data_IF_678062816112
#
_entry.id   IF_678062816112
#
_cell.length_a   1.000
_cell.length_b   1.000
_cell.length_c   1.000
_cell.angle_alpha   90.00
_cell.angle_beta   90.00
_cell.angle_gamma   90.00
#
_symmetry.space_group_name_H-M   'P 1'
#
loop_
_entity.id
_entity.type
_entity.pdbx_description
1 polymer ?
#
# COMPACT_ATOMS: atom_id res chain seq x y z
N UNK A 1 29.13 -47.72 -1.54
CA UNK A 1 28.27 -47.48 -2.28
C UNK A 1 28.33 -46.24 -1.43
N UNK A 2 29.42 -45.12 -2.69
CA UNK A 2 29.09 -43.64 -2.33
C UNK A 2 27.61 -43.15 -2.36
N UNK A 3 27.38 -42.52 -1.07
CA UNK A 3 26.48 -41.83 -1.27
C UNK A 3 26.48 -40.39 -1.87
N UNK A 4 26.47 -40.30 -2.50
CA UNK A 4 26.35 -39.03 -3.77
C UNK A 4 25.27 -37.89 -3.06
N UNK A 5 26.18 -36.94 -2.16
CA UNK A 5 25.79 -35.66 -1.55
C UNK A 5 25.10 -35.47 -2.79
N UNK A 6 23.92 -34.72 -2.85
CA UNK A 6 23.30 -34.19 -4.21
C UNK A 6 23.05 -33.17 -3.80
N UNK A 7 24.47 -32.11 -3.97
CA UNK A 7 24.41 -30.77 -3.78
C UNK A 7 23.85 -30.42 -4.84
N UNK A 8 21.84 -29.67 -4.71
CA UNK A 8 21.76 -29.02 -5.85
C UNK A 8 22.55 -27.41 -6.19
N UNK A 9 22.64 -27.74 -7.35
CA UNK A 9 23.39 -26.17 -8.19
C UNK A 9 22.86 -24.90 -7.45
N UNK A 10 23.78 -24.45 -6.93
CA UNK A 10 23.83 -22.84 -7.02
C UNK A 10 22.89 -22.42 -7.72
N UNK A 11 21.30 -22.29 -7.55
CA UNK A 11 20.66 -21.70 -8.29
C UNK A 11 20.85 -20.18 -8.09
N UNK A 12 21.62 -19.23 -9.15
CA UNK A 12 21.32 -17.68 -8.92
C UNK A 12 19.87 -17.08 -9.44
N UNK A 13 18.82 -17.79 -9.73
CA UNK A 13 17.21 -16.89 -9.54
C UNK A 13 17.19 -17.37 -8.17
N UNK A 14 17.55 -17.87 -6.91
CA UNK A 14 17.09 -17.96 -5.49
C UNK A 14 17.89 -16.98 -5.10
N UNK A 15 18.92 -16.06 -5.20
CA UNK A 15 19.23 -15.02 -4.78
C UNK A 15 18.43 -13.99 -4.35
N UNK A 16 18.01 -13.71 -3.34
CA UNK A 16 17.15 -12.28 -3.20
C UNK A 16 17.86 -11.16 -3.66
N UNK A 17 17.32 -10.31 -4.59
CA UNK A 17 18.06 -8.89 -4.81
C UNK A 17 17.06 -7.95 -4.15
N UNK A 18 17.16 -6.55 -3.65
CA UNK A 18 16.24 -5.20 -3.51
C UNK A 18 15.68 -5.34 -4.88
N UNK A 19 14.69 -5.05 -4.80
CA UNK A 19 14.23 -4.44 -5.86
C UNK A 19 12.93 -2.91 -5.55
N UNK A 20 12.74 -1.64 -6.51
CA UNK A 20 11.81 -0.69 -6.13
C UNK A 20 10.57 -1.27 -7.29
N UNK A 21 9.79 -1.43 -6.34
CA UNK A 21 8.03 -1.97 -6.55
C UNK A 21 6.80 -0.61 -7.06
N UNK A 22 6.51 -0.68 -7.92
CA UNK A 22 5.60 0.62 -8.66
C UNK A 22 4.12 -0.39 -8.10
N UNK A 23 3.23 -0.01 -7.65
CA UNK A 23 2.12 -0.12 -7.70
C UNK A 23 1.59 -0.54 -9.28
N UNK A 24 0.74 -1.95 -9.28
CA UNK A 24 0.08 -1.66 -10.50
C UNK A 24 -1.42 -1.92 -10.37
N UNK A 25 -1.66 -1.37 -8.74
CA UNK A 25 -3.11 -1.20 -8.81
C UNK A 25 -4.04 -0.04 -9.77
N UNK A 26 -5.02 -0.38 -9.96
CA UNK A 26 -6.45 0.66 -10.86
C UNK A 26 -6.46 1.60 -9.37
N UNK A 27 -6.65 3.34 -10.48
CA UNK A 27 -7.23 4.19 -9.87
C UNK A 27 -8.62 3.85 -9.04
N UNK A 28 -8.32 4.33 -7.62
CA UNK A 28 -9.47 3.87 -6.63
C UNK A 28 -9.00 2.78 -5.79
N UNK A 29 -8.18 1.91 -5.91
CA UNK A 29 -8.31 0.72 -4.90
C UNK A 29 -6.46 1.06 -4.41
N UNK A 30 -6.40 0.73 -3.36
CA UNK A 30 -5.51 1.21 -2.01
C UNK A 30 -5.65 -0.12 -0.73
N UNK A 31 -4.47 -0.13 -0.62
CA UNK A 31 -4.10 -1.30 0.74
C UNK A 31 -4.29 -0.23 1.99
N UNK A 32 -4.73 -0.25 2.95
CA UNK A 32 -5.01 0.13 4.35
C UNK A 32 -4.66 -0.88 5.06
N UNK A 33 -4.43 -0.17 6.84
CA UNK A 33 -4.22 -0.61 7.60
C UNK A 33 -5.00 -0.82 8.53
N UNK A 34 -5.34 -1.50 9.16
CA UNK A 34 -6.67 -2.14 10.31
C UNK A 34 -6.62 -0.77 11.09
N UNK A 35 -7.54 -0.46 11.20
CA UNK A 35 -7.68 1.03 12.46
C UNK A 35 -7.40 0.62 13.65
N UNK A 36 -6.42 1.00 14.46
CA UNK A 36 -6.84 1.10 16.36
C UNK A 36 -7.37 2.07 16.78
N UNK A 37 -7.14 3.28 16.40
CA UNK A 37 -8.12 4.30 16.99
C UNK A 37 -9.33 4.47 15.88
N UNK A 38 -10.68 5.18 16.46
CA UNK A 38 -11.47 5.78 15.51
C UNK A 38 -11.46 6.54 15.04
N UNK A 39 -11.48 7.00 13.88
CA UNK A 39 -11.20 8.11 12.81
C UNK A 39 -12.70 8.96 12.56
N UNK A 40 -12.90 10.42 12.59
CA UNK A 40 -14.03 10.50 12.13
C UNK A 40 -14.79 10.26 10.95
N UNK A 41 -16.64 10.19 11.07
CA UNK A 41 -16.71 9.61 9.63
C UNK A 41 -16.61 11.06 8.28
N UNK A 42 -16.59 10.58 7.35
CA UNK A 42 -16.30 11.35 6.51
C UNK A 42 -14.88 11.48 6.30
N UNK A 43 -14.06 11.43 7.10
CA UNK A 43 -12.77 11.31 6.97
C UNK A 43 -11.86 10.70 5.21
N UNK A 44 -10.94 11.60 4.60
CA UNK A 44 -10.29 10.96 3.44
C UNK A 44 -9.71 10.23 3.17
N UNK A 45 -9.39 9.30 2.82
CA UNK A 45 -7.62 8.44 3.00
C UNK A 45 -6.38 9.45 1.97
N UNK A 46 -5.45 9.53 2.46
CA UNK A 46 -4.60 9.84 1.98
C UNK A 46 -3.74 8.78 1.33
N UNK A 47 -3.68 8.36 -0.04
CA UNK A 47 -3.16 7.03 -0.86
C UNK A 47 -1.91 7.35 -1.81
N UNK A 48 -0.87 7.26 -1.35
CA UNK A 48 0.59 6.95 -1.99
C UNK A 48 0.20 6.34 -2.94
N UNK A 49 -0.11 6.76 -4.44
CA UNK A 49 -0.18 6.27 -5.76
C UNK A 49 1.34 5.15 -6.10
N UNK A 50 2.37 5.65 -5.78
CA UNK A 50 3.36 4.78 -6.14
C UNK A 50 3.53 3.25 -5.19
N UNK A 51 2.67 3.75 -3.84
CA UNK A 51 2.67 1.76 -3.52
C UNK A 51 1.61 1.35 -3.48
N UNK A 52 0.62 1.85 -3.65
CA UNK A 52 -0.90 2.07 -3.53
C UNK A 52 -1.35 1.71 -2.13
N UNK A 53 -0.99 2.38 -0.93
CA UNK A 53 -1.22 2.17 0.14
C UNK A 53 -1.65 3.07 1.01
N UNK A 54 -2.51 3.50 1.44
CA UNK A 54 -3.07 4.27 2.27
C UNK A 54 -2.10 4.52 3.61
N UNK A 55 -1.68 6.00 3.72
CA UNK A 55 -0.51 6.57 4.82
C UNK A 55 -1.61 7.47 5.72
N UNK A 56 -2.35 8.00 5.65
CA UNK A 56 -3.38 8.64 6.75
C UNK A 56 -4.37 8.95 5.92
N UNK A 57 -5.34 10.05 7.10
CA UNK A 57 -6.71 10.13 6.80
C UNK A 57 -6.76 11.78 6.72
N UNK A 58 -7.28 12.31 6.40
CA UNK A 58 -7.82 13.84 6.71
C UNK A 58 -9.56 13.95 6.73
N UNK A 59 -9.74 14.92 7.97
CA UNK A 59 -10.86 15.52 8.19
C UNK A 59 -11.19 16.55 8.32
N UNK A 60 -12.01 17.52 7.96
CA UNK A 60 -12.24 19.05 7.79
C UNK A 60 -12.64 19.29 6.97
N UNK A 61 -12.79 20.65 6.90
CA UNK A 61 -13.53 21.93 6.05
C UNK A 61 -12.85 23.19 5.89
N UNK A 62 -12.67 23.64 4.51
CA UNK A 62 -12.02 25.13 4.21
C UNK A 62 -10.58 24.64 5.14
N UNK A 63 -9.97 24.54 4.14
CA UNK A 63 -8.77 24.32 3.89
C UNK A 63 -7.50 24.16 4.88
N UNK A 64 -8.69 23.85 6.44
CA UNK A 64 -7.64 23.35 7.52
C UNK A 64 -8.19 21.88 7.71
N UNK A 65 -7.09 20.94 8.16
CA UNK A 65 -7.45 19.62 8.28
C UNK A 65 -6.86 18.97 9.27
N UNK A 66 -7.77 18.35 10.04
CA UNK A 66 -7.06 17.57 10.96
C UNK A 66 -6.46 16.37 10.56
N UNK A 67 -5.30 15.95 10.76
CA UNK A 67 -4.59 14.57 10.47
C UNK A 67 -4.46 13.46 10.69
N UNK A 68 -4.48 12.30 10.05
CA UNK A 68 -4.51 11.16 10.93
C UNK A 68 -3.45 10.40 10.12
N UNK A 69 -2.85 9.40 11.36
CA UNK A 69 -1.74 8.36 10.24
C UNK A 69 -2.89 6.86 10.14
N UNK A 70 -2.20 6.39 9.37
CA UNK A 70 -2.46 5.21 8.78
C UNK A 70 -3.07 4.27 9.56
N UNK A 71 -2.79 4.03 11.02
CA UNK A 71 -3.57 3.73 11.88
C UNK A 71 -4.76 4.41 12.40
N UNK A 72 -4.89 5.88 12.62
CA UNK A 72 -6.24 6.28 12.84
C UNK A 72 -5.90 7.38 13.87
N UNK A 73 -4.47 7.40 14.13
CA UNK A 73 -3.66 8.35 15.78
C UNK A 73 -3.34 9.67 14.87
N UNK A 74 -4.13 10.48 15.74
CA UNK A 74 -4.38 12.19 15.58
C UNK A 74 -3.25 12.61 15.86
N UNK A 75 -2.68 13.38 14.67
CA UNK A 75 -1.53 13.96 14.45
C UNK A 75 -1.18 15.49 14.71
N UNK A 76 -2.47 16.08 14.49
CA UNK A 76 -2.47 17.39 14.46
C UNK A 76 -3.24 18.13 13.55
N UNK A 77 -3.50 19.59 13.06
CA UNK A 77 -3.96 20.27 12.78
C UNK A 77 -3.28 20.89 11.66
N UNK A 78 -3.58 20.77 10.11
CA UNK A 78 -2.42 20.95 8.79
C UNK A 78 -3.70 21.97 8.24
N UNK A 79 -3.09 22.95 7.58
CA UNK A 79 -3.50 24.23 7.54
C UNK A 79 -2.69 23.66 5.71
N UNK A 80 -3.62 23.50 4.78
CA UNK A 80 -3.20 23.48 2.74
C UNK A 80 -2.68 24.70 2.68
N UNK A 81 -1.78 25.03 1.73
CA UNK A 81 -0.89 26.02 1.48
C UNK A 81 -2.18 26.63 0.18
N UNK A 82 -2.61 27.72 0.49
CA UNK A 82 -3.55 28.38 -0.34
C UNK A 82 -2.87 28.31 -2.00
N UNK A 83 -2.68 27.61 -2.65
CA UNK A 83 -2.12 27.28 -3.92
C UNK A 83 -3.81 27.27 -4.28
N UNK A 84 -4.74 28.22 -4.96
CA UNK A 84 -5.90 27.58 -5.44
C UNK A 84 -5.69 26.65 -6.25
N UNK A 85 -6.80 25.47 -5.52
CA UNK A 85 -7.04 24.37 -6.59
C UNK A 85 -8.10 24.88 -8.05
N UNK A 86 -8.06 24.89 -9.29
CA UNK A 86 -8.26 24.82 -9.96
C UNK A 86 -10.03 24.57 -9.76
N UNK A 87 -10.02 24.12 -9.04
CA UNK A 87 -11.78 23.44 -8.75
C UNK A 87 -11.79 23.78 -6.95
N UNK A 88 -12.80 24.19 -6.82
CA UNK A 88 -13.52 24.57 -5.83
C UNK A 88 -13.71 23.66 -4.41
N UNK A 89 -13.33 24.27 -3.36
CA UNK A 89 -13.06 22.98 -2.20
C UNK A 89 -14.75 22.28 -1.55
N UNK A 90 -15.50 22.87 -2.56
CA UNK A 90 -17.27 21.82 -2.72
C UNK A 90 -16.96 20.91 -2.83
N UNK A 91 -16.21 20.49 -4.36
CA UNK A 91 -16.00 19.79 -5.53
C UNK A 91 -15.56 18.60 -4.81
N UNK A 92 -14.81 18.50 -3.31
CA UNK A 92 -14.36 17.42 -2.42
C UNK A 92 -15.50 16.45 -2.43
N UNK A 93 -16.74 16.89 -2.64
CA UNK A 93 -17.64 16.17 -2.25
C UNK A 93 -18.60 15.32 -3.71
N UNK A 94 -17.82 15.04 -4.89
CA UNK A 94 -18.36 14.26 -5.84
C UNK A 94 -17.31 13.33 -7.00
N UNK A 95 -17.02 12.30 -6.43
CA UNK A 95 -16.03 11.63 -7.27
C UNK A 95 -17.21 10.71 -7.88
N UNK A 96 -18.14 11.29 -8.55
CA UNK A 96 -19.57 10.97 -9.50
C UNK A 96 -19.62 11.25 -10.93
N UNK A 97 -19.24 10.17 -11.68
CA UNK A 97 -19.47 9.70 -13.19
C UNK A 97 -18.85 11.12 -13.57
N UNK A 98 -18.24 10.90 -14.65
CA UNK A 98 -17.90 11.43 -16.20
C UNK A 98 -17.13 10.22 -16.77
N UNK A 99 -17.39 9.51 -17.61
CA UNK A 99 -16.82 8.93 -18.87
C UNK A 99 -17.35 9.38 -20.40
N UNK A 100 -16.54 10.29 -20.52
CA UNK A 100 -16.91 10.82 -22.09
C UNK A 100 -16.31 9.83 -23.21
N UNK A 101 -17.71 8.68 -23.66
CA UNK A 101 -16.80 8.17 -24.62
C UNK A 101 -16.51 8.90 -26.00
N UNK A 102 -15.09 8.96 -26.26
CA UNK A 102 -14.38 9.63 -27.42
C UNK A 102 -13.00 10.44 -27.23
N UNK A 103 -12.14 9.60 -27.27
CA UNK A 103 -10.89 10.04 -28.33
C UNK A 103 -10.08 11.08 -27.96
N UNK A 104 -10.04 11.65 -26.60
CA UNK A 104 -9.14 13.04 -26.45
C UNK A 104 -8.15 12.26 -25.31
N UNK A 105 -7.09 12.21 -25.90
CA UNK A 105 -5.71 12.27 -24.26
C UNK A 105 -5.76 13.43 -23.81
N UNK A 106 -5.67 13.61 -22.16
CA UNK A 106 -5.38 14.60 -21.77
C UNK A 106 -4.33 13.93 -20.64
N UNK A 107 -3.09 13.81 -21.59
CA UNK A 107 -1.54 13.90 -20.84
C UNK A 107 -1.87 15.76 -19.92
N UNK A 108 -2.06 15.11 -18.69
CA UNK A 108 -1.56 16.59 -18.13
C UNK A 108 -0.24 16.20 -17.71
N UNK A 109 0.78 17.11 -18.43
CA UNK A 109 1.81 16.96 -17.78
C UNK A 109 2.29 17.61 -16.89
N UNK A 110 3.06 16.55 -15.84
CA UNK A 110 4.04 16.57 -15.55
C UNK A 110 5.55 15.78 -15.38
N UNK A 111 6.12 16.34 -16.48
CA UNK A 111 7.56 16.38 -16.79
C UNK A 111 8.53 17.02 -15.99
N UNK A 112 9.39 16.18 -14.76
CA UNK A 112 10.72 17.01 -14.29
C UNK A 112 10.49 16.65 -12.99
N UNK A 113 11.46 15.21 -12.69
CA UNK A 113 11.44 15.32 -11.17
C UNK A 113 10.42 13.92 -10.73
N UNK A 114 11.33 12.92 -9.94
CA UNK A 114 10.28 11.81 -9.19
C UNK A 114 9.88 12.53 -8.01
N UNK A 115 8.64 12.61 -8.26
CA UNK A 115 7.21 13.34 -6.90
C UNK A 115 6.53 12.40 -7.22
N UNK A 116 6.46 11.48 -6.19
CA UNK A 116 5.32 10.45 -5.78
C UNK A 116 4.34 11.14 -5.76
N UNK A 117 3.23 10.48 -6.40
CA UNK A 117 2.12 11.33 -6.29
C UNK A 117 0.76 10.40 -5.35
N UNK A 118 0.73 11.79 -4.47
CA UNK A 118 -0.11 11.15 -3.31
C UNK A 118 -1.38 12.02 -3.78
N UNK A 119 -2.80 11.48 -3.07
CA UNK A 119 -4.03 12.00 -3.48
C UNK A 119 -4.60 12.09 -2.09
N UNK A 120 -5.64 12.84 -1.61
CA UNK A 120 -6.02 12.83 -0.43
C UNK A 120 -7.57 13.26 -1.28
N UNK A 121 -8.28 12.62 -1.75
CA UNK A 121 -9.56 13.28 -3.04
C UNK A 121 -8.70 13.46 -4.04
N UNK A 122 -9.23 15.00 -4.37
CA UNK A 122 -8.40 15.97 -5.86
C UNK A 122 -7.65 17.08 -4.55
N UNK A 123 -7.19 16.80 -3.26
CA UNK A 123 -6.06 17.80 -2.80
C UNK A 123 -4.76 17.22 -2.84
N UNK A 124 -3.96 18.28 -3.35
CA UNK A 124 -2.61 18.09 -3.43
C UNK A 124 -2.15 18.13 -2.60
N UNK A 125 -1.00 16.96 -1.46
CA UNK A 125 -0.92 17.46 -0.05
C UNK A 125 1.13 18.29 -0.13
N UNK A 126 1.31 18.54 0.40
CA UNK A 126 2.61 19.22 0.68
C UNK A 126 4.18 17.87 0.94
N UNK A 127 4.49 17.94 0.52
CA UNK A 127 6.08 17.63 0.60
C UNK A 127 6.05 16.83 2.60
N UNK A 128 6.36 17.87 3.19
CA UNK A 128 6.56 18.07 4.11
C UNK A 128 5.18 17.06 5.36
N UNK A 129 3.53 17.33 4.91
CA UNK A 129 2.83 15.83 5.26
C UNK A 129 2.75 14.71 4.85
N UNK A 130 3.38 14.27 3.23
CA UNK A 130 3.27 12.95 3.12
C UNK A 130 4.79 12.70 3.55
N UNK A 131 5.56 13.33 3.74
CA UNK A 131 7.35 12.86 4.40
C UNK A 131 6.70 12.07 6.04
N UNK A 132 5.93 13.07 6.63
CA UNK A 132 5.21 12.91 8.19
C UNK A 132 4.52 11.55 8.08
N UNK A 133 3.54 11.75 7.12
CA UNK A 133 2.65 10.00 7.09
C UNK A 133 3.57 9.22 6.60
N UNK A 134 4.61 8.98 5.68
CA UNK A 134 5.20 8.22 5.05
C UNK A 134 6.12 7.59 7.01
N UNK A 135 6.83 8.28 7.42
CA UNK A 135 8.05 8.55 8.42
C UNK A 135 6.86 7.74 9.40
N UNK A 136 5.55 8.20 9.96
CA UNK A 136 4.77 7.27 10.84
C UNK A 136 4.37 6.13 10.16
N UNK A 137 3.94 6.15 8.72
CA UNK A 137 4.13 4.60 8.49
C UNK A 137 5.05 3.69 8.90
N UNK A 138 6.16 3.76 8.78
CA UNK A 138 7.37 3.13 9.08
C UNK A 138 8.24 2.93 10.68
N UNK A 139 7.01 3.56 11.29
CA UNK A 139 7.83 3.90 13.10
C UNK A 139 7.50 1.90 13.59
N UNK A 140 8.30 1.48 13.77
CA UNK A 140 8.44 0.11 14.42
C UNK A 140 9.39 -0.98 13.58
N UNK A 141 9.32 -0.46 12.23
CA UNK A 141 9.60 -1.33 10.89
C UNK A 141 11.14 -1.27 11.43
N UNK A 142 12.30 -2.45 10.61
CA UNK A 142 13.48 -2.63 10.81
C UNK A 142 13.84 -1.54 10.15
N UNK A 143 15.11 -1.02 9.79
CA UNK A 143 15.46 -0.02 9.18
C UNK A 143 16.04 -1.36 7.85
N UNK A 144 16.24 -2.66 7.64
CA UNK A 144 16.57 -3.25 7.39
C UNK A 144 15.80 -3.66 5.74
N UNK A 145 16.26 -3.51 4.45
CA UNK A 145 16.16 -3.52 3.36
C UNK A 145 15.92 -5.10 2.79
N UNK A 146 14.34 -5.30 2.58
CA UNK A 146 13.83 -6.59 1.80
C UNK A 146 14.29 -6.94 1.09
N UNK A 147 14.81 -8.09 1.19
CA UNK A 147 15.25 -8.45 -0.64
C UNK A 147 13.92 -9.61 -1.22
N UNK A 148 13.74 -9.90 -2.22
CA UNK A 148 13.08 -10.32 -3.20
C UNK A 148 13.80 -11.76 -3.84
N UNK A 149 12.73 -13.18 -3.92
CA UNK A 149 13.19 -13.84 -5.15
C UNK A 149 12.52 -13.24 -6.61
N UNK A 150 13.12 -13.89 -7.29
CA UNK A 150 12.74 -13.07 -8.83
C UNK A 150 10.78 -13.80 -8.90
N UNK A 151 10.69 -15.01 -8.17
CA UNK A 151 9.12 -15.23 -8.06
C UNK A 151 8.58 -14.83 -7.54
N UNK A 152 8.81 -13.98 -6.39
CA UNK A 152 8.14 -13.41 -5.18
C UNK A 152 8.09 -12.04 -6.10
N UNK A 153 9.25 -10.97 -6.64
CA UNK A 153 9.57 -10.44 -7.58
C UNK A 153 8.42 -10.18 -8.73
N UNK A 154 7.87 -11.53 -9.75
CA UNK A 154 7.11 -11.38 -10.65
C UNK A 154 5.86 -11.01 -9.63
N UNK A 155 5.17 -11.54 -8.90
CA UNK A 155 3.69 -11.71 -8.50
C UNK A 155 3.83 -9.75 -8.25
N UNK A 156 4.56 -9.32 -7.31
CA UNK A 156 4.56 -7.63 -7.68
C UNK A 156 4.26 -6.62 -8.97
N UNK A 157 4.23 -7.33 -9.76
CA UNK A 157 3.93 -6.65 -11.25
C UNK A 157 2.93 -6.63 -11.29
N UNK A 158 2.21 -8.28 -10.72
CA UNK A 158 0.59 -8.23 -11.12
C UNK A 158 -0.81 -7.68 -10.39
N UNK A 159 -1.70 -7.30 -10.58
CA UNK A 159 -2.40 -6.44 -9.74
C UNK A 159 -3.43 -7.59 -8.84
N UNK A 160 -3.50 -8.29 -8.97
CA UNK A 160 -4.38 -9.71 -8.28
C UNK A 160 -3.06 -10.51 -7.41
N UNK A 161 -2.39 -10.03 -7.45
CA UNK A 161 -1.10 -10.49 -6.14
C UNK A 161 -0.20 -9.56 -6.10
N UNK A 162 -0.08 -7.71 -6.00
CA UNK A 162 0.47 -7.10 -5.68
C UNK A 162 0.03 -6.76 -4.13
N UNK A 163 1.17 -6.65 -3.38
CA UNK A 163 1.03 -5.93 -1.89
C UNK A 163 2.13 -4.62 -1.17
N UNK A 164 1.91 -4.17 -0.92
CA UNK A 164 2.82 -2.58 -0.72
C UNK A 164 3.87 -3.56 0.05
N UNK A 165 5.24 -3.54 0.25
CA UNK A 165 6.35 -3.68 0.46
C UNK A 165 6.09 -3.38 2.47
N UNK A 166 5.11 -1.89 2.76
CA UNK A 166 5.13 -1.43 3.96
C UNK A 166 4.33 -2.57 4.58
N UNK A 167 3.52 -2.94 4.07
CA UNK A 167 2.70 -4.37 4.68
C UNK A 167 3.21 -5.83 4.91
N UNK A 168 4.41 -6.47 4.23
CA UNK A 168 5.00 -7.36 4.04
C UNK A 168 5.93 -6.89 5.17
N UNK A 169 6.78 -6.11 5.22
CA UNK A 169 7.42 -5.44 6.53
C UNK A 169 6.64 -5.59 7.94
N UNK A 170 5.50 -4.81 7.87
CA UNK A 170 4.35 -5.20 8.86
C UNK A 170 3.84 -6.88 9.30
N UNK A 171 4.24 -7.61 8.39
CA UNK A 171 3.55 -8.66 8.77
C UNK A 171 4.76 -9.45 9.55
N UNK A 172 5.64 -9.64 8.79
CA UNK A 172 6.98 -9.87 9.26
C UNK A 172 7.35 -9.56 10.88
N UNK A 173 6.81 -7.85 11.15
CA UNK A 173 7.00 -7.26 12.67
C UNK A 173 6.02 -7.91 13.28
N UNK A 174 4.75 -7.89 13.19
CA UNK A 174 3.58 -7.93 13.62
C UNK A 174 2.69 -9.10 14.12
N UNK A 175 2.77 -10.12 12.81
CA UNK A 175 2.26 -11.19 12.14
C UNK A 175 2.71 -12.07 12.91
N UNK A 176 1.89 -13.16 12.93
CA UNK A 176 2.43 -14.54 13.91
C UNK A 176 3.27 -15.36 12.87
N UNK A 177 4.46 -15.24 13.72
CA UNK A 177 5.25 -16.34 13.06
C UNK A 177 5.22 -17.79 13.26
N UNK A 178 5.36 -18.73 12.24
CA UNK A 178 5.67 -19.63 12.42
C UNK A 178 6.73 -20.43 11.37
N UNK A 179 6.43 -21.75 11.17
CA UNK A 179 7.81 -22.47 10.55
C UNK A 179 6.78 -22.52 8.77
N UNK A 180 7.45 -22.36 7.80
CA UNK A 180 6.70 -22.38 6.36
C UNK A 180 6.76 -24.47 6.50
N UNK A 181 5.82 -25.36 6.95
CA UNK A 181 5.80 -26.90 6.69
C UNK A 181 5.79 -27.09 5.00
N UNK A 182 5.75 -26.63 4.08
CA UNK A 182 5.21 -26.49 2.48
C UNK A 182 6.47 -26.43 2.04
N UNK A 183 7.86 -25.54 2.41
CA UNK A 183 8.98 -26.06 1.27
C UNK A 183 9.81 -27.02 1.03
N UNK A 184 9.73 -27.37 0.17
CA UNK A 184 10.73 -28.43 -0.92
C UNK A 184 12.17 -28.17 -0.65
N UNK A 185 12.46 -26.96 0.30
CA UNK A 185 14.35 -26.96 0.17
C UNK A 185 14.57 -27.38 1.67
N UNK A 186 15.98 -27.84 1.92
CA UNK A 186 16.50 -27.73 2.88
C UNK A 186 16.52 -27.12 3.52
N UNK A 187 16.41 -25.38 3.49
CA UNK A 187 16.40 -24.00 4.40
C UNK A 187 14.68 -24.22 5.10
N UNK A 188 14.67 -24.01 6.74
CA UNK A 188 13.78 -23.73 7.09
C UNK A 188 13.12 -22.19 7.45
N UNK A 189 12.47 -21.70 6.34
CA UNK A 189 12.01 -20.60 6.00
C UNK A 189 10.60 -20.28 7.17
N UNK A 190 10.83 -19.06 7.41
CA UNK A 190 9.67 -18.58 8.58
C UNK A 190 8.01 -17.99 7.95
N UNK A 191 7.23 -17.99 8.20
CA UNK A 191 5.87 -17.85 7.75
C UNK A 191 5.41 -16.66 8.80
N UNK A 192 4.84 -16.02 8.25
CA UNK A 192 4.27 -14.95 8.81
C UNK A 192 2.71 -14.30 8.31
N UNK A 193 1.88 -14.51 9.16
CA UNK A 193 0.44 -14.07 8.84
C UNK A 193 -0.09 -12.79 9.76
N UNK A 194 -0.72 -12.08 8.98
CA UNK A 194 -1.01 -10.72 9.26
C UNK A 194 -2.68 -10.91 8.23
N UNK A 195 -3.66 -9.98 9.14
CA UNK A 195 -4.82 -9.55 8.79
C UNK A 195 -4.42 -7.98 7.84
N UNK A 196 -5.06 -8.51 6.88
CA UNK A 196 -5.21 -7.06 5.73
C UNK A 196 -6.63 -6.00 5.04
N UNK A 197 -6.51 -4.53 4.68
CA UNK A 197 -7.61 -5.04 4.08
C UNK A 197 -7.12 -3.93 3.09
N UNK A 198 -8.22 -4.23 1.82
CA UNK A 198 -8.03 -3.89 0.03
C UNK A 198 -9.01 -2.63 0.38
N UNK A 199 -9.78 -1.82 0.20
CA UNK A 199 -10.25 -1.06 -0.58
C UNK A 199 -9.98 -1.04 -1.83
N UNK A 200 -11.57 -0.53 -2.49
CA UNK A 200 -11.55 -0.21 -3.78
C UNK A 200 -13.01 0.90 -3.93
N UNK A 201 -12.50 2.03 -4.38
CA UNK A 201 -13.53 3.09 -4.85
C UNK A 201 -14.68 2.89 -5.43
N UNK A 202 -16.40 2.24 -5.14
CA UNK A 202 -16.97 1.52 -5.98
C UNK A 202 -17.55 3.18 -6.52
N UNK A 203 -17.96 3.55 -7.56
CA UNK A 203 -18.80 3.63 -8.42
C UNK A 203 -20.15 3.39 -8.10
N UNK A 204 -20.24 2.29 -7.70
CA UNK A 204 -21.58 1.55 -8.12
C UNK A 204 -22.47 1.28 -7.15
N UNK A 205 -21.20 1.33 -5.63
CA UNK A 205 -22.10 0.77 -4.43
C UNK A 205 -22.43 2.35 -3.70
N UNK A 206 -23.77 2.80 -3.21
CA UNK A 206 -23.70 4.11 -2.48
C UNK A 206 -24.60 3.54 -0.77
N UNK A 207 -24.64 4.41 -0.61
CA UNK A 207 -25.13 4.55 1.32
C UNK A 207 -26.09 5.09 0.96
N UNK A 208 -27.17 4.94 2.39
CA UNK A 208 -28.36 5.42 2.13
C UNK A 208 -28.82 6.99 1.91
N UNK A 209 -26.96 8.03 2.29
CA UNK A 209 -27.37 9.20 1.37
C UNK A 209 -26.40 9.32 0.19
N UNK A 210 -26.89 8.57 -0.60
CA UNK A 210 -26.21 8.70 -1.70
C UNK A 210 -24.97 8.34 -2.34
N UNK A 211 -23.75 8.53 -1.00
CA UNK A 211 -22.24 8.60 -1.04
C UNK A 211 -21.96 7.42 -1.50
N UNK A 212 -21.19 7.25 -2.03
CA UNK A 212 -20.14 6.22 -2.69
C UNK A 212 -19.50 5.52 -1.50
N UNK A 213 -19.69 4.22 -0.95
CA UNK A 213 -18.86 3.31 -0.52
C UNK A 213 -17.71 3.13 -1.12
N UNK A 214 -16.75 2.46 -0.60
CA UNK A 214 -15.48 1.33 -0.69
C UNK A 214 -16.09 0.61 -0.32
N UNK A 215 -15.93 -0.47 -1.28
CA UNK A 215 -15.59 -2.16 -1.24
C UNK A 215 -14.78 -2.38 -0.69
N UNK A 216 -15.09 -2.74 0.27
CA UNK A 216 -13.78 -3.28 1.88
C UNK A 216 -13.59 -4.98 1.61
N UNK A 217 -12.15 -5.64 1.14
CA UNK A 217 -12.48 -6.71 1.04
C UNK A 217 -11.13 -7.17 2.09
N UNK A 218 -11.52 -8.19 3.09
CA UNK A 218 -10.41 -8.55 4.10
C UNK A 218 -9.89 -9.74 3.64
N UNK A 219 -8.28 -9.83 3.80
CA UNK A 219 -7.70 -11.16 3.42
C UNK A 219 -6.70 -11.26 4.74
N UNK A 220 -6.27 -12.34 4.56
CA UNK A 220 -5.17 -13.06 5.39
C UNK A 220 -4.20 -12.98 4.60
N UNK A 221 -2.98 -11.95 4.73
CA UNK A 221 -2.04 -12.06 3.98
C UNK A 221 -0.81 -13.19 4.39
N UNK A 222 -0.16 -13.95 3.94
CA UNK A 222 0.80 -14.87 4.46
C UNK A 222 2.32 -14.41 3.60
N UNK A 223 3.26 -14.39 4.48
CA UNK A 223 4.49 -13.99 3.51
C UNK A 223 5.88 -14.72 4.42
N UNK A 224 6.71 -15.82 3.45
CA UNK A 224 7.47 -16.69 3.46
C UNK A 224 8.38 -15.71 3.19
N UNK A 225 9.95 -15.85 4.34
CA UNK A 225 11.11 -15.69 4.43
C UNK A 225 12.44 -16.58 4.72
N UNK A 226 13.10 -16.34 4.19
CA UNK A 226 14.59 -16.48 4.89
C UNK A 226 15.15 -15.47 5.90
N UNK A 227 14.70 -15.65 6.46
CA UNK A 227 15.11 -14.78 7.77
C UNK A 227 16.99 -14.21 7.56
N UNK A 228 17.58 -15.52 7.47
CA UNK A 228 19.07 -15.21 7.27
C UNK A 228 19.67 -14.26 6.38
N UNK A 229 18.66 -14.22 5.28
CA UNK A 229 18.92 -12.62 4.24
C UNK A 229 18.18 -11.72 3.98
N UNK A 230 17.17 -12.54 5.03
CA UNK A 230 15.98 -11.30 4.61
C UNK A 230 15.10 -11.06 3.22
N UNK A 231 15.23 -12.66 2.72
CA UNK A 231 14.42 -12.62 1.28
C UNK A 231 13.17 -13.35 1.56
N UNK A 232 12.14 -12.40 1.08
CA UNK A 232 10.91 -12.80 0.77
C UNK A 232 10.73 -13.88 -0.53
N UNK A 233 10.42 -15.16 -0.59
CA UNK A 233 10.26 -16.29 -1.00
C UNK A 233 9.26 -16.64 -1.53
N UNK A 234 7.90 -16.15 -0.57
CA UNK A 234 6.83 -16.31 -1.45
C UNK A 234 5.87 -15.29 -0.28
N UNK A 235 4.94 -14.76 -1.16
CA UNK A 235 3.98 -14.36 -0.55
C UNK A 235 2.49 -14.45 -1.17
N UNK A 236 1.44 -14.52 -0.62
CA UNK A 236 -0.36 -14.59 -0.56
C UNK A 236 -1.49 -14.27 -0.26
N UNK A 237 -2.38 -14.01 -0.40
CA UNK A 237 -3.32 -12.96 0.38
C UNK A 237 -4.65 -13.84 -0.55
N UNK A 238 -5.43 -14.22 1.09
CA UNK A 238 -6.06 -15.86 0.75
C UNK A 238 -7.07 -14.65 1.69
#
# INVERSE_FOLDING_TARGET
MDDDINIRPFDYNDIGRVYDFKSPLVEGEYFALELTDTIPSGSVPVVDEDSGMCIGYLYGISGVYDVYDATGEYLGKYELPLVSPLIDPLDIILLGGWFVKNGAKLTTLLKGGGTSLVKAGTIKLTDHLISLLRGRLKIGLSPRTLKFTPKAASHMAEAERYVPITIIEKAIRYGQRGIDTKGRSALILKRYIIKIKKYRYSSKIKNLNGKNINEVKEYTLEVVVDEKTWTVTHFMYK
#
